data_IF_108781714249
#
_entry.id   IF_108781714249
#
_cell.length_a   1.000
_cell.length_b   1.000
_cell.length_c   1.000
_cell.angle_alpha   90.00
_cell.angle_beta   90.00
_cell.angle_gamma   90.00
#
_symmetry.space_group_name_H-M   'P 1'
#
loop_
_entity.id
_entity.type
_entity.pdbx_description
1 polymer ?
#
# COMPACT_ATOMS: atom_id res chain seq x y z
N UNK A 1 -37.60 11.14 57.09
CA UNK A 1 -37.98 12.58 55.85
C UNK A 1 -38.11 13.09 56.46
N UNK A 2 -37.66 14.49 56.28
CA UNK A 2 -37.89 15.52 56.93
C UNK A 2 -38.83 16.40 56.27
N UNK A 3 -40.11 17.01 56.74
CA UNK A 3 -40.78 17.27 56.17
C UNK A 3 -40.46 19.14 55.59
N UNK A 4 -40.83 19.39 54.83
CA UNK A 4 -40.14 20.88 54.53
C UNK A 4 -41.28 21.59 54.88
N UNK A 5 -42.55 21.38 54.81
CA UNK A 5 -43.78 21.87 55.39
C UNK A 5 -43.73 23.03 56.51
N UNK A 6 -42.84 22.56 57.48
CA UNK A 6 -42.59 23.65 58.75
C UNK A 6 -41.72 24.69 58.45
N UNK A 7 -40.87 24.20 57.14
CA UNK A 7 -39.85 25.40 56.89
C UNK A 7 -40.40 26.80 55.99
N UNK A 8 -41.50 26.20 55.29
CA UNK A 8 -42.33 26.84 54.40
C UNK A 8 -43.31 27.71 54.95
N UNK A 9 -43.99 27.00 56.16
CA UNK A 9 -45.16 27.82 56.78
C UNK A 9 -44.48 29.03 57.78
N UNK A 10 -43.00 29.12 57.47
CA UNK A 10 -42.30 30.16 58.31
C UNK A 10 -42.54 31.79 57.25
N UNK A 11 -42.81 31.17 56.03
CA UNK A 11 -42.71 32.07 54.60
C UNK A 11 -44.39 33.44 55.28
N UNK A 12 -44.28 34.37 55.34
CA UNK A 12 -45.18 35.49 55.57
C UNK A 12 -46.29 35.05 54.27
N UNK A 13 -47.42 34.90 54.46
CA UNK A 13 -48.46 35.03 53.81
C UNK A 13 -48.56 33.75 52.58
N UNK A 14 -47.93 32.49 53.26
CA UNK A 14 -47.97 31.52 52.73
C UNK A 14 -48.57 30.40 53.74
N UNK A 15 -49.54 29.36 54.00
CA UNK A 15 -49.91 28.47 54.65
C UNK A 15 -50.06 27.50 54.03
N UNK A 16 -49.70 26.60 53.82
CA UNK A 16 -49.85 25.03 53.28
C UNK A 16 -50.72 23.96 54.18
N UNK A 17 -51.47 23.76 53.81
CA UNK A 17 -52.67 22.59 54.43
C UNK A 17 -52.06 21.13 53.79
N UNK A 18 -51.28 20.74 53.18
CA UNK A 18 -50.87 19.60 52.31
C UNK A 18 -49.79 19.33 52.56
N UNK A 19 -49.16 18.52 53.25
CA UNK A 19 -47.91 17.71 53.46
C UNK A 19 -46.57 17.86 52.37
N UNK A 20 -45.56 18.73 52.41
CA UNK A 20 -44.38 18.91 50.91
C UNK A 20 -44.03 18.20 51.29
N UNK A 21 -43.28 17.47 50.75
CA UNK A 21 -42.41 16.45 50.64
C UNK A 21 -40.90 16.98 49.66
N UNK A 22 -39.81 16.98 49.97
CA UNK A 22 -38.71 17.41 48.70
C UNK A 22 -37.94 15.79 48.44
N UNK A 23 -37.79 15.63 47.57
CA UNK A 23 -36.76 14.57 47.10
C UNK A 23 -35.64 14.62 46.41
N UNK A 24 -34.22 15.14 47.22
CA UNK A 24 -33.05 15.66 45.95
C UNK A 24 -32.34 13.80 45.92
N UNK A 25 -31.59 13.93 44.81
CA UNK A 25 -30.59 13.34 44.65
C UNK A 25 -30.10 13.65 43.80
N UNK A 26 -28.59 13.27 44.31
CA UNK A 26 -27.56 13.54 43.12
C UNK A 26 -26.64 12.35 43.15
N UNK A 27 -25.79 12.27 42.15
CA UNK A 27 -24.93 11.21 41.72
C UNK A 27 -23.41 11.65 41.58
N UNK A 28 -22.49 11.65 41.78
CA UNK A 28 -20.81 12.28 41.45
C UNK A 28 -20.60 11.00 40.81
N UNK A 29 -19.93 10.99 39.77
CA UNK A 29 -19.03 9.75 39.32
C UNK A 29 -17.74 10.94 38.65
N UNK A 30 -16.67 10.55 39.56
CA UNK A 30 -14.97 10.81 39.36
C UNK A 30 -14.01 9.66 38.68
N UNK A 31 -13.92 10.04 37.41
CA UNK A 31 -12.69 8.68 36.77
C UNK A 31 -11.43 9.66 37.26
N UNK A 32 -10.81 9.24 37.61
CA UNK A 32 -9.49 8.92 37.90
C UNK A 32 -8.29 8.23 37.50
N UNK A 33 -7.81 9.13 35.61
CA UNK A 33 -6.52 8.33 35.43
C UNK A 33 -6.12 7.38 35.53
N UNK A 34 -5.18 6.27 35.91
CA UNK A 34 -4.22 5.66 36.30
C UNK A 34 -3.32 5.27 35.33
N UNK A 35 -1.94 5.49 36.12
CA UNK A 35 -1.01 4.96 35.31
C UNK A 35 0.14 4.17 35.55
N UNK A 36 0.84 3.28 34.83
CA UNK A 36 1.57 2.48 35.20
C UNK A 36 3.10 3.32 35.61
N UNK A 37 3.13 2.99 36.80
CA UNK A 37 4.66 3.48 37.33
C UNK A 37 6.16 2.82 36.68
N UNK A 38 5.58 1.81 35.65
CA UNK A 38 6.92 0.97 35.09
C UNK A 38 7.05 1.47 34.05
N UNK A 39 6.41 2.67 33.75
CA UNK A 39 6.61 3.45 32.43
C UNK A 39 6.96 4.78 32.42
N UNK A 40 8.44 5.30 32.21
CA UNK A 40 9.08 6.64 32.18
C UNK A 40 8.93 7.13 31.01
N UNK A 41 8.32 8.17 30.39
CA UNK A 41 8.62 8.93 29.02
C UNK A 41 9.70 9.50 29.29
N UNK A 42 10.46 10.21 28.31
CA UNK A 42 11.46 11.53 28.63
C UNK A 42 11.04 12.74 29.62
N UNK A 43 9.82 12.98 29.34
CA UNK A 43 9.05 14.21 30.65
C UNK A 43 8.66 13.66 31.77
N UNK A 44 8.83 12.08 32.23
CA UNK A 44 8.68 11.90 33.54
C UNK A 44 7.19 11.97 33.90
N UNK A 45 6.01 11.69 32.92
CA UNK A 45 4.66 11.36 32.56
C UNK A 45 4.56 10.10 31.97
N UNK A 46 4.07 9.22 33.02
CA UNK A 46 4.14 8.02 33.07
C UNK A 46 2.39 7.43 32.29
N UNK A 47 2.06 8.67 30.94
CA UNK A 47 1.19 8.78 30.40
C UNK A 47 1.75 7.41 28.91
N UNK A 48 0.59 6.92 28.26
CA UNK A 48 -0.02 6.25 27.20
C UNK A 48 -0.14 6.98 26.82
N UNK A 49 0.00 7.49 25.42
CA UNK A 49 -0.55 8.16 24.57
C UNK A 49 -0.88 6.95 23.48
N UNK A 50 -2.29 6.28 23.27
CA UNK A 50 -2.47 5.91 22.57
C UNK A 50 -2.60 6.95 21.13
N UNK A 51 -1.68 6.87 20.57
CA UNK A 51 -1.86 7.38 18.91
C UNK A 51 -2.76 7.53 18.74
N UNK A 52 -3.56 8.36 17.42
CA UNK A 52 -4.51 8.57 17.09
C UNK A 52 -4.65 7.58 16.24
N UNK A 53 -5.83 6.80 15.76
CA UNK A 53 -5.85 5.95 14.33
C UNK A 53 -5.98 6.57 13.18
N UNK A 54 -5.75 8.13 13.27
CA UNK A 54 -5.29 8.85 11.72
C UNK A 54 -4.15 9.07 11.44
N UNK A 55 -3.00 9.26 12.79
CA UNK A 55 -1.58 8.63 12.58
C UNK A 55 -1.06 7.45 12.31
N UNK A 56 -1.87 6.45 12.16
CA UNK A 56 -1.47 4.65 11.45
C UNK A 56 -1.08 4.74 10.35
N UNK A 57 -0.22 4.49 10.48
CA UNK A 57 0.68 4.41 8.83
C UNK A 57 0.14 2.80 8.16
N UNK A 58 -0.18 2.29 7.46
CA UNK A 58 -0.85 0.95 6.75
C UNK A 58 -0.50 0.97 5.88
N UNK A 59 0.63 0.17 5.60
CA UNK A 59 1.24 -0.43 4.28
C UNK A 59 0.44 -1.09 3.50
N UNK A 60 0.41 -0.74 2.12
CA UNK A 60 -0.42 -2.05 1.11
C UNK A 60 0.83 -2.67 0.52
N UNK A 61 0.94 -4.02 0.38
CA UNK A 61 1.78 -4.75 -0.28
C UNK A 61 1.25 -4.85 -1.55
N UNK A 62 1.79 -4.36 -2.48
CA UNK A 62 2.07 -4.61 -4.14
C UNK A 62 2.26 -6.05 -4.66
N UNK A 63 3.25 -6.06 -3.78
CA UNK A 63 3.65 -7.92 -5.14
C UNK A 63 2.87 -8.66 -4.74
N UNK A 64 1.69 -8.86 -4.10
CA UNK A 64 0.67 -10.14 -3.79
C UNK A 64 -0.49 -9.61 -4.11
N UNK A 65 -1.88 -10.24 -4.29
CA UNK A 65 -1.03 -11.45 -5.29
C UNK A 65 -0.63 -10.89 -6.31
N UNK A 66 0.07 -11.85 -7.31
CA UNK A 66 0.68 -11.27 -8.56
C UNK A 66 -0.27 -11.38 -9.35
N UNK A 67 -1.36 -11.94 -9.36
CA UNK A 67 -2.41 -11.98 -10.67
C UNK A 67 -3.54 -10.23 -10.37
N UNK A 68 -3.61 -9.76 -9.46
CA UNK A 68 -4.19 -8.86 -9.25
C UNK A 68 -3.29 -7.76 -9.90
N UNK A 69 -2.10 -7.49 -11.08
CA UNK A 69 -1.51 -6.99 -11.89
C UNK A 69 -2.42 -7.31 -13.12
N UNK A 70 -2.62 -6.55 -13.51
CA UNK A 70 -3.34 -6.44 -15.70
C UNK A 70 -2.08 -5.56 -16.29
N UNK A 71 -2.50 -5.66 -17.54
CA UNK A 71 -1.45 -4.93 -18.60
C UNK A 71 -2.01 -3.50 -18.27
N UNK A 72 -1.16 -2.84 -18.11
CA UNK A 72 -1.44 -1.01 -18.69
C UNK A 72 -2.30 -0.78 -19.70
N UNK A 73 -2.80 0.78 -19.46
CA UNK A 73 -3.29 1.07 -20.68
C UNK A 73 -2.20 1.62 -20.60
N UNK A 74 -1.93 2.98 -22.05
CA UNK A 74 -1.29 3.86 -22.38
C UNK A 74 -1.76 5.10 -21.82
N UNK A 75 -0.82 5.75 -20.98
CA UNK A 75 -1.12 6.97 -20.55
C UNK A 75 -1.49 7.82 -20.93
N UNK A 76 -3.00 8.47 -20.70
CA UNK A 76 -3.28 9.86 -21.26
C UNK A 76 -2.75 11.27 -21.07
N UNK A 77 -2.55 12.20 -21.93
CA UNK A 77 -2.03 13.54 -21.69
C UNK A 77 -0.26 13.34 -20.72
N UNK A 78 0.17 12.41 -20.80
CA UNK A 78 1.45 12.29 -20.37
C UNK A 78 2.71 12.62 -21.08
N UNK A 79 2.92 14.39 -20.77
CA UNK A 79 3.79 15.13 -21.27
C UNK A 79 6.07 14.69 -20.86
N UNK A 80 6.36 14.32 -21.52
CA UNK A 80 7.88 14.54 -21.73
C UNK A 80 8.39 15.69 -20.67
N UNK A 81 9.90 15.62 -20.62
CA UNK A 81 10.73 16.53 -20.15
C UNK A 81 10.69 18.32 -20.75
N UNK A 82 10.07 17.80 -22.32
CA UNK A 82 9.80 19.10 -23.22
C UNK A 82 8.58 19.86 -23.45
N UNK A 83 7.34 18.85 -22.62
CA UNK A 83 6.14 19.02 -22.98
C UNK A 83 5.95 18.36 -23.63
N UNK A 84 6.32 17.65 -24.59
CA UNK A 84 5.64 17.12 -25.55
C UNK A 84 5.11 15.75 -24.96
N UNK A 85 3.65 15.17 -25.55
CA UNK A 85 3.17 14.04 -25.15
C UNK A 85 3.49 12.92 -25.59
N UNK A 86 3.86 12.05 -24.76
CA UNK A 86 4.94 10.79 -24.40
C UNK A 86 3.72 9.61 -25.62
N UNK A 87 2.25 9.42 -25.25
CA UNK A 87 1.66 8.57 -25.81
C UNK A 87 0.55 9.15 -26.87
N UNK A 88 1.01 9.82 -27.89
CA UNK A 88 -0.25 10.33 -28.67
C UNK A 88 -1.39 9.36 -29.29
N UNK A 89 -1.05 8.10 -29.01
CA UNK A 89 -2.09 6.81 -29.62
C UNK A 89 -2.85 6.90 -28.73
N UNK A 90 -2.81 6.96 -26.91
CA UNK A 90 -3.61 6.96 -25.97
C UNK A 90 -4.86 7.56 -25.80
N UNK A 91 -5.15 8.23 -27.13
CA UNK A 91 -6.03 9.06 -27.25
C UNK A 91 -7.43 8.37 -27.87
N UNK A 92 -6.48 7.30 -28.70
CA UNK A 92 -7.70 6.79 -30.14
C UNK A 92 -8.22 5.89 -28.89
N UNK A 93 -9.73 5.71 -29.98
CA UNK A 93 -10.76 4.80 -29.69
C UNK A 93 -11.46 4.34 -30.60
N UNK A 94 -11.44 3.04 -30.48
CA UNK A 94 -11.79 1.89 -31.13
C UNK A 94 -10.88 1.70 -32.19
N UNK A 95 -9.42 2.13 -32.16
CA UNK A 95 -8.52 2.42 -33.21
C UNK A 95 -7.34 1.30 -32.67
N UNK A 96 -7.17 0.20 -33.97
CA UNK A 96 -6.31 -0.52 -33.88
C UNK A 96 -4.45 -0.14 -33.02
N UNK A 97 -4.52 1.08 -33.90
CA UNK A 97 -3.35 1.57 -33.69
C UNK A 97 -3.15 2.18 -32.26
N UNK A 98 -4.24 1.90 -30.93
CA UNK A 98 -3.90 2.24 -29.86
C UNK A 98 -2.57 1.53 -29.12
N UNK A 99 -2.59 0.49 -29.97
CA UNK A 99 -1.21 -0.55 -29.18
C UNK A 99 -0.06 -0.79 -30.16
N UNK A 100 -0.14 0.08 -30.59
CA UNK A 100 1.15 -0.13 -32.29
C UNK A 100 2.47 0.57 -31.36
N UNK A 101 2.50 0.95 -29.85
CA UNK A 101 3.99 1.01 -29.44
C UNK A 101 3.96 0.10 -28.72
N UNK A 102 2.69 -0.80 -27.63
CA UNK A 102 3.38 -1.54 -27.09
C UNK A 102 3.74 -2.39 -26.86
N UNK A 103 4.94 -2.98 -26.44
CA UNK A 103 6.18 -3.92 -26.30
C UNK A 103 5.44 -4.89 -25.24
N UNK A 104 5.81 -6.17 -25.14
CA UNK A 104 5.86 -7.57 -24.04
C UNK A 104 6.52 -7.14 -22.92
N UNK A 105 5.82 -7.22 -22.28
CA UNK A 105 6.02 -7.50 -20.24
C UNK A 105 5.97 -8.23 -19.65
N UNK A 106 6.43 -9.07 -18.88
CA UNK A 106 5.90 -10.02 -18.05
C UNK A 106 6.47 -9.48 -16.63
N UNK A 107 5.76 -10.25 -15.33
CA UNK A 107 5.67 -10.12 -14.73
C UNK A 107 5.22 -11.33 -13.90
N UNK A 108 6.46 -11.38 -12.52
CA UNK A 108 6.50 -12.44 -11.64
C UNK A 108 7.12 -12.40 -10.23
N UNK A 109 7.09 -13.68 -9.61
CA UNK A 109 8.02 -13.35 -8.56
C UNK A 109 9.41 -14.36 -8.81
N UNK A 110 10.17 -13.75 -8.30
CA UNK A 110 11.41 -14.61 -8.45
C UNK A 110 11.33 -15.85 -7.60
N UNK A 111 11.87 -17.12 -8.37
CA UNK A 111 11.38 -18.18 -7.67
C UNK A 111 13.35 -18.90 -7.16
N UNK A 112 13.17 -18.76 -5.90
CA UNK A 112 15.04 -19.28 -5.46
C UNK A 112 15.38 -19.94 -6.16
N UNK A 113 14.45 -21.10 -6.97
CA UNK A 113 14.71 -22.33 -7.34
C UNK A 113 15.58 -21.85 -8.77
N UNK A 114 15.26 -20.38 -9.19
CA UNK A 114 16.11 -20.43 -10.35
C UNK A 114 17.67 -19.10 -10.90
N UNK A 115 17.62 -18.84 -8.61
CA UNK A 115 18.96 -17.67 -8.73
C UNK A 115 19.54 -18.43 -7.45
N UNK A 116 19.25 -19.40 -6.95
CA UNK A 116 20.27 -20.03 -5.61
C UNK A 116 21.00 -21.27 -6.26
N UNK A 117 21.99 -21.50 -6.40
CA UNK A 117 22.62 -23.07 -7.06
C UNK A 117 22.49 -23.87 -5.90
N UNK A 118 21.93 -23.54 -4.42
CA UNK A 118 22.12 -24.23 -3.34
C UNK A 118 20.56 -24.91 -3.20
N UNK A 119 19.18 -23.97 -4.05
CA UNK A 119 18.66 -24.91 -4.02
C UNK A 119 18.58 -26.22 -4.38
N UNK A 120 18.09 -27.24 -4.16
CA UNK A 120 17.76 -28.34 -4.54
C UNK A 120 16.81 -28.69 -5.72
N UNK A 121 16.42 -27.67 -6.12
CA UNK A 121 15.65 -27.79 -7.12
C UNK A 121 15.90 -26.86 -8.94
N UNK A 122 17.16 -26.31 -8.76
CA UNK A 122 17.36 -25.45 -9.74
C UNK A 122 18.13 -26.48 -10.52
N UNK A 123 17.42 -26.01 -11.99
CA UNK A 123 17.36 -26.82 -13.33
C UNK A 123 19.30 -27.06 -13.30
N UNK A 124 20.06 -28.04 -13.59
CA UNK A 124 21.27 -28.46 -14.14
C UNK A 124 21.84 -27.52 -15.13
N UNK A 125 21.35 -27.14 -15.96
CA UNK A 125 21.81 -26.04 -17.20
C UNK A 125 21.74 -24.70 -16.40
N UNK A 126 21.08 -24.40 -15.62
CA UNK A 126 21.28 -23.02 -14.51
C UNK A 126 22.64 -23.25 -13.88
N UNK A 127 22.58 -24.31 -12.94
CA UNK A 127 23.60 -24.66 -12.31
C UNK A 127 25.18 -24.13 -12.72
N UNK A 128 25.52 -24.09 -14.12
CA UNK A 128 26.44 -24.64 -14.87
C UNK A 128 26.27 -23.03 -15.53
N UNK A 129 25.66 -22.00 -15.44
CA UNK A 129 25.61 -20.62 -16.15
C UNK A 129 25.88 -19.43 -15.11
N UNK A 130 27.15 -19.59 -15.14
CA UNK A 130 27.51 -18.50 -13.96
C UNK A 130 27.32 -16.93 -14.25
N UNK A 131 27.10 -16.72 -15.53
CA UNK A 131 26.71 -15.26 -15.97
C UNK A 131 25.05 -15.14 -15.55
N UNK A 132 24.64 -16.21 -15.67
CA UNK A 132 23.00 -16.00 -14.98
C UNK A 132 23.30 -15.97 -13.55
N UNK A 133 23.59 -16.98 -13.21
CA UNK A 133 23.86 -16.39 -11.42
C UNK A 133 24.53 -15.52 -10.61
N UNK A 134 25.77 -14.62 -11.61
CA UNK A 134 25.93 -13.52 -11.09
C UNK A 134 25.46 -12.20 -12.07
N UNK A 135 24.14 -12.04 -12.16
CA UNK A 135 23.11 -11.32 -12.98
C UNK A 135 22.55 -10.33 -11.56
N UNK A 136 23.03 -9.40 -11.12
CA UNK A 136 22.82 -8.62 -10.44
C UNK A 136 21.22 -8.08 -10.30
N UNK A 137 20.74 -8.48 -11.60
CA UNK A 137 19.33 -7.87 -11.87
C UNK A 137 18.57 -9.06 -11.34
N UNK A 138 18.79 -10.45 -11.13
CA UNK A 138 18.00 -10.99 -10.71
C UNK A 138 19.13 -11.66 -9.75
N UNK A 139 18.48 -11.12 -8.39
CA UNK A 139 18.45 -11.57 -7.11
C UNK A 139 17.96 -11.82 -6.10
N UNK A 140 18.23 -12.72 -5.59
CA UNK A 140 16.80 -13.37 -4.10
C UNK A 140 17.38 -11.64 -3.40
N UNK A 141 16.57 -10.80 -2.22
CA UNK A 141 16.71 -9.69 -1.48
C UNK A 141 16.04 -10.29 -0.31
N UNK A 142 17.37 -9.93 0.54
CA UNK A 142 17.32 -10.31 1.61
C UNK A 142 16.53 -9.30 2.98
N UNK A 143 16.05 -9.77 3.76
CA UNK A 143 15.01 -8.60 4.88
C UNK A 143 16.19 -7.60 5.53
N UNK A 144 17.61 -7.88 5.56
CA UNK A 144 18.75 -7.57 6.15
C UNK A 144 19.03 -6.45 4.96
N UNK A 145 18.87 -6.83 3.90
CA UNK A 145 19.44 -5.80 2.93
C UNK A 145 18.68 -4.55 2.79
N UNK A 146 16.97 -4.61 3.36
CA UNK A 146 16.09 -3.45 3.15
C UNK A 146 16.52 -2.75 4.33
N UNK A 147 16.16 -3.66 5.63
CA UNK A 147 15.79 -3.44 7.01
C UNK A 147 17.47 -3.53 7.64
N UNK A 148 17.94 -2.75 7.73
CA UNK A 148 19.51 -3.25 8.44
C UNK A 148 19.93 -2.81 9.79
N UNK A 149 18.82 -2.05 10.33
CA UNK A 149 18.89 -1.52 11.70
C UNK A 149 18.02 -2.79 12.44
N UNK A 150 17.09 -3.16 11.57
CA UNK A 150 16.17 -4.48 12.21
C UNK A 150 17.04 -5.34 12.73
N UNK A 151 16.77 -5.74 14.02
CA UNK A 151 17.48 -7.07 14.54
C UNK A 151 16.42 -8.26 14.25
N UNK A 152 17.23 -9.16 13.94
CA UNK A 152 16.68 -10.51 13.72
C UNK A 152 16.25 -11.57 14.66
N UNK A 153 15.90 -12.25 14.94
CA UNK A 153 15.63 -13.46 16.22
C UNK A 153 15.77 -14.93 15.57
N UNK A 154 15.88 -14.92 14.55
CA UNK A 154 15.85 -16.40 13.40
C UNK A 154 16.31 -16.36 12.10
N UNK A 155 16.12 -17.37 11.52
CA UNK A 155 16.66 -17.90 10.15
C UNK A 155 16.30 -16.62 9.23
N UNK A 156 16.83 -15.38 8.62
CA UNK A 156 16.43 -14.62 7.48
C UNK A 156 16.02 -15.31 6.76
N UNK A 157 15.06 -14.77 6.52
CA UNK A 157 14.67 -15.28 5.09
C UNK A 157 14.65 -14.30 3.79
N UNK A 158 14.38 -14.50 2.91
CA UNK A 158 14.06 -13.93 1.43
C UNK A 158 13.34 -13.22 1.28
N UNK A 159 13.23 -11.97 0.81
CA UNK A 159 11.81 -11.25 0.77
C UNK A 159 11.18 -11.29 -0.47
N UNK A 160 10.25 -11.82 -1.04
CA UNK A 160 9.67 -11.58 -1.98
C UNK A 160 9.58 -10.48 -2.70
N UNK A 161 10.11 -10.45 -4.27
CA UNK A 161 10.13 -9.55 -4.82
C UNK A 161 8.87 -9.37 -6.14
N UNK A 162 8.53 -8.31 -6.30
CA UNK A 162 7.73 -8.22 -8.14
C UNK A 162 8.43 -7.93 -9.16
N UNK A 163 8.30 -8.80 -10.16
CA UNK A 163 9.76 -8.30 -10.88
C UNK A 163 8.83 -8.22 -12.24
N UNK A 164 10.14 -6.73 -12.73
CA UNK A 164 9.19 -7.06 -14.09
C UNK A 164 10.40 -7.14 -15.52
N UNK A 165 10.09 -7.98 -16.31
CA UNK A 165 10.96 -8.30 -17.90
C UNK A 165 10.16 -7.20 -18.49
N UNK A 166 11.09 -6.19 -19.63
CA UNK A 166 10.42 -5.59 -20.33
C UNK A 166 11.57 -6.20 -21.83
N UNK A 167 10.23 -6.41 -23.06
CA UNK A 167 10.84 -6.91 -24.17
C UNK A 167 10.14 -5.87 -24.92
N UNK A 168 11.02 -5.03 -25.50
CA UNK A 168 11.22 -3.86 -26.74
C UNK A 168 10.91 -4.27 -28.13
N UNK A 169 11.45 -5.37 -28.34
CA UNK A 169 11.56 -5.98 -29.56
C UNK A 169 10.22 -6.84 -29.82
N UNK A 170 9.32 -7.43 -28.83
CA UNK A 170 8.63 -8.56 -28.66
C UNK A 170 7.41 -7.73 -28.85
N UNK A 171 6.36 -7.81 -29.49
CA UNK A 171 5.08 -7.29 -30.13
C UNK A 171 4.40 -8.03 -28.57
N UNK A 172 3.86 -6.80 -27.97
CA UNK A 172 3.10 -7.08 -26.88
C UNK A 172 1.81 -7.35 -27.16
N UNK A 173 0.91 -7.47 -25.85
CA UNK A 173 -0.59 -8.35 -26.66
C UNK A 173 -1.05 -6.68 -26.90
N UNK A 174 -2.29 -6.87 -27.62
CA UNK A 174 -2.83 -6.09 -28.38
C UNK A 174 -2.28 -4.99 -29.16
N UNK A 175 -1.15 -5.18 -29.86
CA UNK A 175 -0.02 -4.87 -30.65
C UNK A 175 -0.32 -5.53 -32.00
N UNK A 176 -0.49 -4.51 -32.97
CA UNK A 176 -1.56 -5.07 -34.01
C UNK A 176 -0.72 -4.11 -35.20
N UNK A 177 0.59 -3.87 -34.71
CA UNK A 177 1.68 -3.03 -35.25
C UNK A 177 2.20 -4.16 -36.98
N UNK A 178 1.64 -3.52 -38.41
CA UNK A 178 2.05 -4.08 -39.43
C UNK A 178 3.28 -3.83 -40.21
N UNK A 179 3.56 -2.77 -39.67
CA UNK A 179 4.57 -2.11 -40.77
C UNK A 179 5.73 -1.38 -40.16
N UNK A 180 5.30 -1.39 -38.58
CA UNK A 180 7.21 -1.22 -37.82
C UNK A 180 7.91 -2.83 -37.45
N UNK A 181 7.72 -3.95 -38.09
CA UNK A 181 8.48 -4.86 -37.92
C UNK A 181 9.24 -5.35 -38.86
N UNK A 182 10.09 -6.40 -38.49
CA UNK A 182 11.00 -6.80 -39.11
C UNK A 182 10.42 -7.93 -39.74
N UNK A 183 11.44 -9.05 -41.07
CA UNK A 183 10.78 -10.48 -41.49
C UNK A 183 10.36 -10.99 -40.27
N UNK A 184 11.37 -11.28 -39.42
CA UNK A 184 11.24 -12.11 -38.29
C UNK A 184 10.23 -12.02 -36.82
N UNK A 185 9.66 -10.59 -37.17
CA UNK A 185 8.01 -10.89 -36.29
C UNK A 185 8.62 -9.74 -35.00
N UNK A 186 9.96 -9.09 -34.95
CA UNK A 186 10.31 -8.00 -34.01
C UNK A 186 10.27 -7.15 -34.51
N UNK A 187 10.00 -5.72 -32.99
CA UNK A 187 9.44 -4.46 -33.64
C UNK A 187 10.45 -3.94 -33.59
N UNK A 188 10.52 -2.99 -34.67
CA UNK A 188 11.67 -1.75 -34.66
C UNK A 188 11.46 -0.93 -33.70
N UNK A 189 12.61 0.31 -33.90
CA UNK A 189 12.84 1.30 -33.15
C UNK A 189 12.26 1.14 -31.67
N UNK A 190 12.68 0.19 -31.09
CA UNK A 190 12.67 -0.47 -29.45
C UNK A 190 12.40 0.46 -28.30
N UNK A 191 13.30 1.67 -28.82
CA UNK A 191 13.30 3.04 -27.98
C UNK A 191 11.88 3.83 -27.65
N UNK A 192 10.92 3.82 -28.86
CA UNK A 192 9.59 4.43 -28.59
C UNK A 192 8.74 3.37 -28.36
N UNK A 193 9.16 2.02 -27.98
CA UNK A 193 8.04 1.42 -26.89
C UNK A 193 7.90 0.66 -25.52
N UNK A 194 6.81 0.75 -25.34
CA UNK A 194 6.35 1.18 -23.91
C UNK A 194 5.84 -0.09 -23.43
N UNK A 195 5.70 -0.64 -22.23
CA UNK A 195 5.14 -1.61 -21.54
C UNK A 195 4.72 -1.31 -20.13
N UNK A 196 3.68 -1.60 -19.38
CA UNK A 196 3.56 -1.57 -18.59
C UNK A 196 2.63 -1.78 -17.49
N UNK A 197 2.17 -2.13 -15.95
CA UNK A 197 1.52 -3.14 -15.43
C UNK A 197 0.58 -2.16 -14.43
N UNK A 198 -0.62 -2.49 -14.22
CA UNK A 198 -1.53 -1.67 -13.39
C UNK A 198 -2.65 -2.34 -12.62
N UNK A 199 -2.58 -1.96 -11.30
CA UNK A 199 -3.55 -2.87 -10.30
C UNK A 199 -4.38 -1.35 -9.53
N UNK A 200 -6.00 -1.95 -9.48
CA UNK A 200 -6.25 -1.21 -8.61
C UNK A 200 -5.71 -1.42 -7.02
N UNK A 201 -5.76 0.02 -6.51
CA UNK A 201 -5.00 0.18 -4.83
C UNK A 201 -6.24 0.02 -3.94
N UNK A 202 -7.59 0.65 -4.38
CA UNK A 202 -8.29 0.68 -3.55
C UNK A 202 -9.32 0.28 -4.48
N UNK A 203 -10.68 -0.73 -4.18
CA UNK A 203 -11.93 -0.83 -4.98
C UNK A 203 -13.06 -0.08 -4.61
N UNK A 204 -13.08 0.67 -3.49
CA UNK A 204 -14.00 1.46 -3.51
C UNK A 204 -14.03 2.93 -3.43
N UNK A 205 -12.99 3.51 -2.98
CA UNK A 205 -12.65 5.05 -2.85
C UNK A 205 -11.06 5.05 -2.02
N UNK A 206 -10.32 5.67 -4.07
CA UNK A 206 -8.87 5.93 -3.50
C UNK A 206 -8.64 7.49 -2.31
N UNK A 207 -9.71 8.73 -2.10
CA UNK A 207 -9.30 9.34 -1.82
C UNK A 207 -9.50 8.85 -0.01
N UNK A 208 -10.83 7.75 0.21
CA UNK A 208 -10.33 7.16 1.75
C UNK A 208 -9.23 6.33 2.11
N UNK A 209 -8.47 5.99 1.20
CA UNK A 209 -6.90 4.96 1.54
C UNK A 209 -5.98 6.30 2.20
N UNK A 210 -5.84 7.24 1.87
CA UNK A 210 -4.88 8.38 2.14
C UNK A 210 -3.80 7.69 1.44
N UNK A 211 -3.38 7.38 0.51
CA UNK A 211 -2.33 7.08 -0.08
C UNK A 211 -1.19 8.33 -0.33
N UNK A 212 -0.55 8.19 0.55
CA UNK A 212 0.95 9.69 0.83
C UNK A 212 2.09 9.53 -0.13
N UNK A 213 2.74 7.97 -0.27
CA UNK A 213 3.27 7.74 -1.02
C UNK A 213 3.59 6.14 -1.61
N UNK A 214 4.40 6.10 -2.28
CA UNK A 214 4.50 4.36 -2.79
C UNK A 214 6.22 4.18 -2.73
N UNK A 215 6.73 3.09 -2.23
CA UNK A 215 7.80 2.89 -1.50
C UNK A 215 7.93 1.89 -2.96
N UNK A 216 9.84 1.84 -3.31
CA UNK A 216 10.42 0.85 -4.14
C UNK A 216 11.45 0.42 -4.36
#
# INVERSE_FOLDING_TARGET
>A
MPSITRFIDKLPLISTTQPSMMVASGEVAQLIPGHSKLINDESGSSNIYIDDFEGTRSGYDLKFPVTTWAIASAPQNSPDKNGNIQFPEATLINNLNYGKNRAKVAWYNLDPCLVDAQQGCMPDHLKKDTAQLSNHYLRLVQQQDVFPLKSYTSLQGNLPTLDLAFYPKERGPYNFDAQNITKDGELLNPINRWGGIMRAIDYSDFETSNVEFIEF
#
